data_IF_992308317477
#
_entry.id   IF_992308317477
#
_cell.length_a   1.000
_cell.length_b   1.000
_cell.length_c   1.000
_cell.angle_alpha   90.00
_cell.angle_beta   90.00
_cell.angle_gamma   90.00
#
_symmetry.space_group_name_H-M   'P 1'
#
loop_
_entity.id
_entity.type
_entity.pdbx_description
1 polymer ?
#
# COMPACT_ATOMS: atom_id res chain seq x y z
N UNK A 1 4.67 4.49 24.52
CA UNK A 1 5.50 4.16 23.34
C UNK A 1 5.79 2.93 22.76
N UNK A 2 5.77 2.09 22.73
CA UNK A 2 6.01 0.43 22.89
C UNK A 2 6.47 0.72 20.98
N UNK A 3 8.20 0.76 20.91
CA UNK A 3 8.59 0.63 19.93
C UNK A 3 7.98 -0.65 18.75
N UNK A 4 8.01 -1.77 19.29
CA UNK A 4 7.95 -3.33 19.14
C UNK A 4 6.39 -3.01 18.07
N UNK A 5 5.42 -2.55 18.59
CA UNK A 5 4.02 -1.89 17.79
C UNK A 5 4.23 -1.06 16.64
N UNK A 6 4.62 -0.07 16.87
CA UNK A 6 5.62 0.48 15.45
C UNK A 6 5.86 0.00 14.66
N UNK A 7 6.89 -0.25 15.38
CA UNK A 7 7.51 -1.58 13.98
C UNK A 7 6.69 -2.32 13.39
N UNK A 8 6.06 -3.05 14.24
CA UNK A 8 4.52 -4.08 13.30
C UNK A 8 4.09 -3.52 12.44
N UNK A 9 3.26 -2.49 12.83
CA UNK A 9 2.08 -1.59 12.21
C UNK A 9 3.18 -1.08 11.04
N UNK A 10 4.25 -0.13 10.97
CA UNK A 10 4.91 0.13 9.86
C UNK A 10 5.63 -1.11 8.60
N UNK A 11 5.67 -2.62 9.50
CA UNK A 11 5.92 -3.47 8.28
C UNK A 11 4.65 -4.19 7.62
N UNK A 12 3.71 -4.06 8.51
CA UNK A 12 2.20 -4.33 7.56
C UNK A 12 2.12 -3.19 7.19
N UNK A 13 1.83 -2.14 6.81
CA UNK A 13 1.68 -1.06 6.41
C UNK A 13 2.49 -1.33 5.14
N UNK A 14 3.81 -1.58 5.12
CA UNK A 14 4.49 -1.59 4.06
C UNK A 14 4.18 -2.56 3.23
N UNK A 15 3.88 -4.46 3.82
CA UNK A 15 3.63 -5.41 2.73
C UNK A 15 2.19 -4.96 2.23
N UNK A 16 1.60 -4.36 2.92
CA UNK A 16 0.15 -4.16 2.13
C UNK A 16 0.04 -3.07 1.08
N UNK A 17 1.19 -1.88 0.84
CA UNK A 17 1.28 -0.48 -0.09
C UNK A 17 2.07 -1.40 -1.20
N UNK A 18 2.86 -2.22 -1.43
CA UNK A 18 3.87 -3.38 -2.10
C UNK A 18 2.60 -4.22 -2.52
N UNK A 19 2.28 -5.21 -1.93
CA UNK A 19 0.95 -5.64 -2.39
C UNK A 19 0.02 -5.37 -3.20
N UNK A 20 -0.66 -3.90 -2.83
CA UNK A 20 -1.79 -2.84 -3.16
C UNK A 20 -0.88 -2.54 -5.03
N UNK A 21 0.26 -1.64 -4.99
CA UNK A 21 1.48 -1.68 -5.87
C UNK A 21 0.85 -2.74 -6.90
N UNK A 22 1.53 -3.81 -6.62
CA UNK A 22 1.66 -5.24 -7.03
C UNK A 22 0.74 -5.54 -8.05
N UNK A 23 -0.67 -5.44 -7.79
CA UNK A 23 -1.83 -5.83 -7.78
C UNK A 23 -2.59 -4.60 -8.72
N UNK A 24 -2.46 -3.32 -8.23
CA UNK A 24 -2.36 -2.49 -9.13
C UNK A 24 -1.73 -2.18 -10.57
N UNK A 25 -0.07 -2.54 -11.03
CA UNK A 25 0.74 -2.80 -11.96
C UNK A 25 0.02 -4.37 -12.68
N UNK A 26 -0.44 -4.94 -12.34
CA UNK A 26 -1.16 -6.01 -12.79
C UNK A 26 -2.54 -6.12 -13.80
N UNK A 27 -3.55 -5.61 -12.96
CA UNK A 27 -4.50 -5.12 -13.31
C UNK A 27 -4.31 -3.90 -14.51
N UNK A 28 -3.51 -2.98 -14.69
CA UNK A 28 -3.37 -2.20 -15.35
C UNK A 28 -2.35 -3.13 -16.96
N UNK A 29 -1.40 -3.68 -16.69
CA UNK A 29 -0.82 -4.96 -17.62
C UNK A 29 -2.19 -5.74 -18.31
N UNK A 30 -3.18 -6.34 -17.30
CA UNK A 30 -4.49 -7.46 -17.74
C UNK A 30 -5.49 -6.65 -18.71
N UNK A 31 -5.58 -5.33 -18.62
CA UNK A 31 -6.56 -4.61 -18.74
C UNK A 31 -6.50 -3.78 -20.22
N UNK A 32 -5.18 -3.46 -20.84
CA UNK A 32 -4.79 -3.19 -22.56
C UNK A 32 -4.79 -4.49 -23.31
N UNK A 33 -4.60 -5.28 -22.70
CA UNK A 33 -4.21 -6.80 -23.54
C UNK A 33 -3.66 -6.23 -24.78
N UNK A 34 -2.14 -5.93 -25.06
CA UNK A 34 -1.79 -5.95 -25.47
C UNK A 34 -0.04 -6.36 -25.57
N UNK A 35 0.82 -6.68 -26.60
CA UNK A 35 2.13 -6.82 -26.58
C UNK A 35 2.78 -5.99 -25.07
N UNK A 36 3.61 -6.74 -24.76
CA UNK A 36 4.62 -6.16 -23.12
C UNK A 36 5.01 -5.28 -23.98
N UNK A 37 5.46 -5.25 -25.11
CA UNK A 37 6.73 -3.72 -25.80
C UNK A 37 5.61 -2.99 -25.59
N UNK A 38 3.75 -2.93 -25.83
CA UNK A 38 3.15 -1.72 -26.04
C UNK A 38 2.76 -1.42 -25.23
N UNK A 39 3.15 -1.94 -23.80
CA UNK A 39 2.82 -1.19 -22.51
C UNK A 39 3.47 -0.15 -22.40
N UNK A 40 3.03 1.36 -22.03
CA UNK A 40 3.38 2.80 -21.28
C UNK A 40 3.72 2.17 -19.63
N UNK A 41 4.86 1.60 -19.78
CA UNK A 41 5.84 1.18 -18.31
C UNK A 41 5.68 2.41 -17.45
N UNK A 42 5.81 3.68 -18.48
CA UNK A 42 6.13 4.80 -17.40
C UNK A 42 4.45 5.43 -16.62
N UNK A 43 4.03 4.89 -17.40
CA UNK A 43 2.06 4.99 -16.98
C UNK A 43 2.45 3.76 -15.63
N UNK A 44 2.34 2.78 -15.77
CA UNK A 44 1.90 1.60 -15.11
C UNK A 44 2.85 2.00 -13.65
N UNK A 45 3.53 2.25 -13.77
CA UNK A 45 5.09 2.63 -12.92
C UNK A 45 4.62 3.90 -11.94
N UNK A 46 3.84 4.78 -12.89
CA UNK A 46 3.11 6.11 -12.23
C UNK A 46 1.71 6.13 -11.36
N UNK A 47 1.19 4.93 -11.91
CA UNK A 47 -0.16 4.88 -11.15
C UNK A 47 0.02 3.72 -9.79
N UNK A 48 1.41 2.88 -9.95
CA UNK A 48 1.23 1.87 -9.17
C UNK A 48 1.99 2.55 -7.81
N UNK A 49 2.86 3.69 -8.11
CA UNK A 49 3.78 4.36 -7.12
C UNK A 49 2.41 5.41 -6.61
N UNK A 50 1.89 6.15 -7.28
CA UNK A 50 0.62 6.60 -6.71
C UNK A 50 -0.32 5.54 -5.62
N UNK A 51 -0.68 4.78 -6.14
CA UNK A 51 -1.66 3.27 -5.37
C UNK A 51 -1.11 3.20 -4.38
N UNK A 52 0.87 2.70 -4.58
CA UNK A 52 1.57 2.35 -3.44
C UNK A 52 1.14 3.85 -1.67
N UNK A 53 1.22 5.16 -2.47
CA UNK A 53 1.33 6.35 -1.85
C UNK A 53 0.04 5.69 -1.25
N UNK A 54 -1.12 6.13 -1.66
CA UNK A 54 -2.56 6.26 -1.37
C UNK A 54 -2.27 4.78 -0.11
N UNK A 55 -2.32 3.76 -0.56
CA UNK A 55 -2.17 2.42 0.50
C UNK A 55 -1.51 2.93 2.03
N UNK A 56 -0.31 3.14 1.46
CA UNK A 56 0.36 4.47 3.15
C UNK A 56 -0.28 5.21 4.10
N UNK A 57 -1.34 6.11 2.98
CA UNK A 57 -1.99 7.07 3.33
C UNK A 57 -3.27 7.07 4.18
N UNK A 58 -3.76 5.59 3.50
CA UNK A 58 -4.63 5.03 4.14
C UNK A 58 -4.90 3.90 5.43
N UNK A 59 -3.57 3.88 5.35
CA UNK A 59 -2.83 2.51 6.04
C UNK A 59 -2.76 3.84 7.56
N UNK A 60 -2.05 5.22 7.43
CA UNK A 60 -2.42 6.23 8.93
C UNK A 60 -4.01 5.98 9.28
N UNK A 61 -4.90 6.22 8.30
CA UNK A 61 -6.58 6.31 8.67
C UNK A 61 -7.01 4.66 9.50
N UNK A 62 -6.38 3.44 9.48
CA UNK A 62 -6.70 2.24 10.05
C UNK A 62 -5.54 1.29 9.32
N UNK A 63 -4.88 0.37 9.95
CA UNK A 63 -4.82 -0.87 10.18
C UNK A 63 -5.00 -2.26 10.33
N UNK A 64 -6.42 -2.79 9.60
CA UNK A 64 -6.68 -3.44 10.56
C UNK A 64 -6.17 -4.55 10.62
N UNK A 65 -5.34 -5.20 9.67
CA UNK A 65 -4.16 -6.50 10.34
C UNK A 65 -3.57 -6.17 11.85
N UNK A 66 -3.57 -5.77 12.41
CA UNK A 66 -2.87 -5.64 13.60
C UNK A 66 -4.19 -5.29 14.88
N UNK A 67 -4.60 -6.68 15.20
CA UNK A 67 -5.17 -6.47 16.03
C UNK A 67 -4.51 -5.98 17.62
N UNK A 68 -4.28 -4.43 17.64
CA UNK A 68 -3.81 -3.92 19.12
C UNK A 68 -3.81 -2.96 18.92
N UNK A 69 -4.92 -2.39 18.05
CA UNK A 69 -5.55 -0.98 17.67
C UNK A 69 -5.36 0.19 18.22
N UNK A 70 -3.95 0.73 17.72
CA UNK A 70 -3.72 2.16 18.02
C UNK A 70 -2.59 2.99 16.68
N UNK A 71 -3.63 3.40 15.71
CA UNK A 71 -2.70 4.64 15.15
C UNK A 71 -2.09 5.20 16.69
N UNK A 72 -0.87 6.11 17.10
CA UNK A 72 -0.59 6.22 18.10
C UNK A 72 -1.32 7.49 18.55
N UNK A 73 -2.05 7.81 17.94
CA UNK A 73 -2.81 9.00 18.20
C UNK A 73 -4.25 8.80 18.47
N UNK A 74 -4.38 7.51 19.09
CA UNK A 74 -5.69 7.06 19.14
C UNK A 74 -5.56 6.49 20.51
N UNK A 75 -4.37 6.81 21.34
CA UNK A 75 -4.37 6.14 22.85
C UNK A 75 -4.77 7.74 23.27
N UNK A 76 -5.91 7.84 23.02
CA UNK A 76 -6.05 9.49 24.27
C UNK A 76 -7.37 9.03 24.01
N UNK A 77 -8.34 8.23 24.82
CA UNK A 77 -9.45 8.79 25.51
C UNK A 77 -9.47 7.66 26.51
#
# INVERSE_FOLDING_TARGET
MNKDALKRWLIAAGVRAVKTAAQTAVTLIGSTAVAITSLDWGQIAAVAACTAVVSVLTSIAGVPEVEEGTSPFAMRH
#
